data_IF_230045826886
#
_entry.id   IF_230045826886
#
_cell.length_a   1.000
_cell.length_b   1.000
_cell.length_c   1.000
_cell.angle_alpha   90.00
_cell.angle_beta   90.00
_cell.angle_gamma   90.00
#
_symmetry.space_group_name_H-M   'P 1'
#
loop_
_entity.id
_entity.type
_entity.pdbx_description
1 polymer ?
#
# COMPACT_ATOMS: atom_id res chain seq x y z
N UNK A 1 -0.42 18.01 2.29
CA UNK A 1 0.30 18.25 1.03
C UNK A 1 1.35 19.00 2.28
N UNK A 2 2.73 17.75 1.79
CA UNK A 2 3.84 17.63 2.21
C UNK A 2 4.90 17.34 0.83
N UNK A 3 5.29 18.78 0.47
CA UNK A 3 6.08 18.58 -0.65
C UNK A 3 7.22 17.59 -0.93
N UNK A 4 7.71 18.35 -2.37
CA UNK A 4 9.24 17.75 -2.45
C UNK A 4 10.50 16.95 -2.01
N UNK A 5 10.63 17.48 -0.61
CA UNK A 5 11.38 17.14 0.48
C UNK A 5 10.68 15.17 0.47
N UNK A 6 9.88 15.19 0.36
CA UNK A 6 9.30 13.47 0.53
C UNK A 6 9.62 12.33 -0.74
N UNK A 7 10.49 12.84 -1.77
CA UNK A 7 11.42 12.25 -2.89
C UNK A 7 12.45 11.74 -2.79
N UNK A 8 13.54 12.39 -1.93
CA UNK A 8 14.78 12.09 -1.42
C UNK A 8 14.90 11.09 -0.48
N UNK A 9 15.40 9.77 -1.10
CA UNK A 9 15.81 8.47 -0.36
C UNK A 9 16.27 9.11 1.08
N UNK A 10 16.37 8.34 1.95
CA UNK A 10 17.18 9.08 2.95
C UNK A 10 17.35 7.19 3.69
N UNK A 11 17.65 6.31 3.37
CA UNK A 11 18.33 5.15 3.43
C UNK A 11 19.41 5.63 4.65
N UNK A 12 18.90 5.37 6.11
CA UNK A 12 19.94 5.31 7.19
C UNK A 12 19.39 4.26 8.36
N UNK A 13 19.90 4.45 9.26
CA UNK A 13 19.68 3.35 10.68
C UNK A 13 18.74 3.11 10.83
N UNK A 14 17.39 3.09 10.40
CA UNK A 14 16.26 2.35 10.22
C UNK A 14 16.40 1.20 9.41
N UNK A 15 17.02 1.17 8.51
CA UNK A 15 17.18 0.01 6.95
C UNK A 15 17.33 -0.76 8.10
N UNK A 16 18.04 -1.07 9.31
CA UNK A 16 17.83 -2.23 10.04
C UNK A 16 16.67 -2.93 10.50
N UNK A 17 15.60 -2.40 10.42
CA UNK A 17 14.48 -2.60 10.94
C UNK A 17 13.94 -3.31 9.35
N UNK A 18 14.16 -3.04 8.33
CA UNK A 18 13.34 -3.33 6.85
C UNK A 18 14.22 -4.61 6.89
N UNK A 19 15.80 -4.77 7.22
CA UNK A 19 16.44 -5.92 7.06
C UNK A 19 16.02 -7.22 8.02
N UNK A 20 15.50 -6.66 9.16
CA UNK A 20 15.41 -7.67 10.20
C UNK A 20 13.69 -8.17 9.89
N UNK A 21 13.08 -7.56 9.72
CA UNK A 21 11.58 -7.87 9.30
C UNK A 21 11.00 -8.51 7.91
N UNK A 22 10.01 -9.43 8.17
CA UNK A 22 9.88 -10.55 7.05
C UNK A 22 8.75 -9.90 6.45
N UNK A 23 7.76 -9.14 7.29
CA UNK A 23 6.82 -7.77 7.09
C UNK A 23 7.29 -6.40 7.19
N UNK A 24 7.10 -5.61 6.17
CA UNK A 24 7.11 -3.93 6.18
C UNK A 24 6.03 -3.67 6.12
N UNK A 25 5.50 -3.18 7.44
CA UNK A 25 3.97 -2.34 7.31
C UNK A 25 4.36 -0.76 7.25
N UNK A 26 2.98 0.02 7.14
CA UNK A 26 3.06 1.67 6.92
C UNK A 26 2.34 2.37 5.65
N UNK A 27 2.36 3.64 5.73
CA UNK A 27 2.50 4.40 4.68
C UNK A 27 3.59 4.03 3.83
N UNK A 28 3.18 4.36 2.78
CA UNK A 28 4.10 4.17 1.22
C UNK A 28 4.85 4.76 1.56
N UNK A 29 5.49 6.43 1.74
CA UNK A 29 5.95 7.28 1.05
C UNK A 29 6.96 7.67 2.46
N UNK A 30 6.54 7.30 3.62
CA UNK A 30 7.56 6.54 4.62
C UNK A 30 8.30 5.28 4.26
N UNK A 31 7.62 4.20 3.58
CA UNK A 31 8.41 3.58 3.57
C UNK A 31 9.40 3.29 2.27
N UNK A 32 9.02 3.81 1.63
CA UNK A 32 9.55 4.12 0.10
C UNK A 32 11.26 4.74 0.17
N UNK A 33 10.86 5.74 1.58
CA UNK A 33 11.78 7.19 1.62
C UNK A 33 12.83 5.93 2.47
N UNK A 34 12.74 4.95 3.30
CA UNK A 34 13.44 4.72 4.32
C UNK A 34 14.12 3.21 3.65
N UNK A 35 13.30 2.62 2.95
CA UNK A 35 13.59 1.18 2.59
C UNK A 35 14.84 0.62 1.25
N UNK A 36 15.81 0.00 1.89
CA UNK A 36 17.12 -0.51 1.79
C UNK A 36 16.82 -0.64 0.49
N UNK A 37 18.24 -0.68 -0.44
CA UNK A 37 17.85 -1.61 -2.19
C UNK A 37 17.51 -3.37 -1.97
N UNK A 38 17.86 -4.02 -0.48
CA UNK A 38 17.76 -5.10 -0.63
C UNK A 38 16.31 -5.50 0.31
N UNK A 39 15.20 -6.17 -0.20
CA UNK A 39 14.30 -6.26 0.06
C UNK A 39 13.91 -7.78 -0.50
N UNK A 40 14.52 -8.53 -0.68
CA UNK A 40 14.59 -9.88 -1.77
C UNK A 40 13.39 -10.97 -0.39
N UNK A 41 13.08 -11.48 -0.74
CA UNK A 41 11.51 -12.63 0.08
C UNK A 41 10.42 -11.44 0.80
N UNK A 42 11.09 -10.50 0.99
CA UNK A 42 10.14 -9.68 1.75
C UNK A 42 8.34 -9.32 1.57
N UNK A 43 7.74 -9.18 2.75
CA UNK A 43 6.07 -8.41 2.17
C UNK A 43 6.05 -7.14 2.68
N UNK A 44 5.60 -6.30 1.80
CA UNK A 44 4.85 -5.08 1.95
C UNK A 44 3.80 -4.55 2.32
N UNK A 45 2.93 -4.48 3.01
CA UNK A 45 1.84 -4.02 3.20
C UNK A 45 1.59 -2.12 3.38
N UNK A 46 0.75 -1.89 2.75
CA UNK A 46 0.74 -0.67 2.69
C UNK A 46 -0.87 0.10 1.84
N UNK A 47 -0.64 1.43 2.06
CA UNK A 47 -2.09 2.02 1.41
C UNK A 47 -2.01 2.52 -0.04
N UNK A 48 -1.46 3.49 -0.85
CA UNK A 48 -1.53 3.75 -1.78
C UNK A 48 -0.55 3.70 -2.30
N UNK A 49 -0.50 2.58 -3.73
CA UNK A 49 0.62 2.45 -4.56
C UNK A 49 0.23 2.64 -6.07
N UNK A 50 1.15 3.47 -6.99
CA UNK A 50 1.22 3.22 -8.59
C UNK A 50 1.89 2.03 -8.88
N UNK A 51 1.58 2.00 -10.23
CA UNK A 51 2.61 1.17 -11.47
C UNK A 51 4.38 1.27 -10.90
N UNK A 52 4.94 2.74 -10.84
CA UNK A 52 5.94 3.06 -10.78
C UNK A 52 6.56 2.34 -9.28
N UNK A 53 5.88 2.32 -8.80
CA UNK A 53 5.76 2.09 -6.90
C UNK A 53 6.20 0.56 -7.24
N UNK A 54 5.06 -0.18 -7.83
CA UNK A 54 5.63 -1.25 -8.12
C UNK A 54 6.31 -1.48 -8.85
N UNK A 55 6.99 -1.43 -9.54
CA UNK A 55 8.11 -1.38 -10.08
C UNK A 55 9.17 -1.64 -9.56
N UNK A 56 8.93 -0.16 -8.24
CA UNK A 56 10.23 0.28 -7.69
C UNK A 56 10.49 -0.73 -6.44
N UNK A 57 9.29 -1.91 -6.27
CA UNK A 57 9.14 -2.66 -5.40
C UNK A 57 10.20 -4.46 -5.90
N UNK A 58 9.78 -4.39 -7.14
CA UNK A 58 10.15 -5.18 -8.15
C UNK A 58 11.32 -5.88 -8.27
N UNK A 59 12.31 -4.47 -8.32
CA UNK A 59 13.32 -4.09 -8.33
C UNK A 59 14.41 -4.55 -7.41
N UNK A 60 13.91 -4.06 -6.27
CA UNK A 60 14.35 -4.37 -4.84
C UNK A 60 14.26 -6.14 -4.02
N UNK A 61 13.35 -6.72 -5.36
CA UNK A 61 13.63 -8.71 -4.43
C UNK A 61 11.91 -8.57 -3.73
N UNK A 62 11.26 -7.40 -3.30
CA UNK A 62 9.81 -7.54 -2.71
C UNK A 62 8.98 -8.98 -3.26
N UNK A 63 8.73 -9.56 -2.40
CA UNK A 63 8.16 -11.06 -2.83
C UNK A 63 6.89 -10.89 -2.84
N UNK A 64 5.82 -10.13 -2.22
CA UNK A 64 4.96 -9.52 -2.37
C UNK A 64 4.20 -8.35 -1.86
N UNK A 65 3.65 -7.25 -2.40
CA UNK A 65 2.90 -6.38 -2.14
C UNK A 65 1.09 -6.62 -1.13
N UNK A 66 0.91 -6.18 -0.53
CA UNK A 66 -0.40 -6.19 -0.16
C UNK A 66 -0.68 -4.46 0.13
N UNK A 67 -2.28 -4.05 -0.61
CA UNK A 67 -2.49 -2.71 -0.41
C UNK A 67 -3.94 -3.07 0.66
N UNK A 68 -4.45 -2.07 1.28
CA UNK A 68 -5.30 -2.02 2.14
C UNK A 68 -6.42 -1.69 1.53
N UNK A 69 -6.15 -1.30 0.29
CA UNK A 69 -8.01 -1.58 -0.38
C UNK A 69 -7.80 -1.97 -2.17
N UNK A 70 -8.44 -2.60 -3.08
CA UNK A 70 -8.29 -2.56 -4.29
C UNK A 70 -7.53 -2.23 -4.85
N UNK A 71 -6.54 -2.46 -5.61
CA UNK A 71 -6.24 -1.75 -6.81
C UNK A 71 -7.04 -1.11 -8.51
N UNK A 72 -7.61 -0.17 -8.57
CA UNK A 72 -8.40 0.19 -9.81
C UNK A 72 -7.54 0.84 -10.54
N UNK A 73 -7.74 0.45 -11.95
CA UNK A 73 -6.84 0.76 -13.30
C UNK A 73 -5.31 0.98 -12.99
N UNK A 74 -4.60 0.09 -12.20
CA UNK A 74 -3.02 -0.10 -12.08
C UNK A 74 -2.98 0.61 -10.73
N UNK A 75 -4.10 1.42 -9.90
CA UNK A 75 -3.35 2.15 -8.87
C UNK A 75 -4.61 1.68 -7.56
N UNK A 76 -3.76 1.97 -6.37
CA UNK A 76 -4.63 1.89 -5.27
C UNK A 76 -5.38 2.98 -4.93
N UNK A 77 -6.47 3.43 -3.90
CA UNK A 77 -6.48 4.49 -2.86
C UNK A 77 -6.53 4.35 -1.74
N UNK A 78 -6.53 5.72 -1.20
CA UNK A 78 -6.40 5.56 0.03
C UNK A 78 -7.88 5.22 0.94
N UNK A 79 -7.96 4.52 2.32
CA UNK A 79 -9.24 4.46 2.63
C UNK A 79 -10.17 5.83 2.76
N UNK A 80 -9.46 6.77 2.92
CA UNK A 80 -10.33 8.23 3.02
C UNK A 80 -11.38 8.54 1.73
N UNK A 81 -10.81 8.05 -0.02
CA UNK A 81 -11.32 8.11 -0.70
C UNK A 81 -12.31 7.14 -1.09
N UNK A 82 -11.88 6.22 -0.49
CA UNK A 82 -12.99 4.83 -0.69
C UNK A 82 -14.41 4.90 0.13
N UNK A 83 -14.00 5.72 1.17
CA UNK A 83 -15.29 5.82 1.96
C UNK A 83 -16.16 7.31 1.11
N UNK A 84 -15.43 8.25 0.78
CA UNK A 84 -15.81 9.18 0.03
C UNK A 84 -16.29 9.05 -0.70
N UNK A 85 -16.44 7.68 -1.76
CA UNK A 85 -17.00 7.40 -3.17
C UNK A 85 -18.22 6.53 -2.41
N UNK A 86 -18.26 5.85 -1.34
CA UNK A 86 -19.21 5.10 -0.92
C UNK A 86 -20.64 6.01 -0.18
N UNK A 87 -19.63 7.26 0.77
CA UNK A 87 -21.09 8.39 1.07
C UNK A 87 -21.59 8.96 -0.34
N UNK A 88 -20.53 9.46 -1.07
CA UNK A 88 -21.28 10.20 -2.32
C UNK A 88 -22.32 9.55 -2.97
N UNK A 89 -22.13 8.25 -3.23
CA UNK A 89 -22.98 7.35 -3.83
C UNK A 89 -24.11 6.93 -3.03
N UNK A 90 -24.29 7.07 -1.54
CA UNK A 90 -25.23 6.59 -0.67
C UNK A 90 -26.42 8.43 -0.65
N UNK A 91 -25.25 9.30 -1.11
CA UNK A 91 -26.13 10.56 -0.65
C UNK A 91 -26.30 10.84 0.51
N UNK A 92 -25.73 10.92 1.46
CA UNK A 92 -25.41 10.61 2.97
C UNK A 92 -24.28 10.18 3.45
N UNK A 93 -24.20 10.48 4.82
CA UNK A 93 -23.09 9.88 5.88
C UNK A 93 -23.55 8.43 6.38
N UNK A 94 -22.30 7.62 6.18
CA UNK A 94 -22.84 6.23 6.82
C UNK A 94 -21.96 5.85 7.93
N UNK A 95 -23.06 4.72 8.95
CA UNK A 95 -22.75 4.19 9.82
C UNK A 95 -21.55 3.80 9.70
N UNK A 96 -21.03 2.98 10.93
CA UNK A 96 -19.66 1.62 10.73
C UNK A 96 -20.29 0.40 9.72
N UNK A 97 -21.72 0.05 10.74
CA UNK A 97 -22.20 -1.02 10.32
C UNK A 97 -23.06 -0.88 8.57
N UNK A 98 -22.89 0.12 8.07
CA UNK A 98 -22.99 0.39 6.69
C UNK A 98 -22.02 0.39 5.95
N UNK A 99 -20.71 0.80 6.27
CA UNK A 99 -19.62 0.65 5.49
C UNK A 99 -19.39 -1.05 5.31
N UNK A 100 -19.18 -1.45 7.13
CA UNK A 100 -19.05 -3.02 6.62
C UNK A 100 -19.53 -3.65 5.55
N UNK A 101 -21.06 -3.28 5.06
CA UNK A 101 -21.95 -3.94 4.51
C UNK A 101 -21.93 -3.76 3.17
N UNK A 102 -21.26 -2.15 3.15
CA UNK A 102 -21.01 -2.11 1.63
C UNK A 102 -19.23 -2.43 1.19
N UNK A 103 -18.92 -2.60 2.49
CA UNK A 103 -17.21 -3.56 2.00
C UNK A 103 -17.61 -5.02 1.51
N UNK A 104 -18.53 -5.45 2.56
CA UNK A 104 -18.79 -6.87 1.75
C UNK A 104 -19.84 -6.84 0.59
N UNK A 105 -20.74 -6.26 0.77
CA UNK A 105 -21.69 -6.15 -0.91
C UNK A 105 -20.89 -6.22 -2.11
N UNK A 106 -20.01 -5.21 -1.84
CA UNK A 106 -18.73 -4.82 -3.35
C UNK A 106 -17.78 -6.03 -3.50
N UNK A 107 -17.35 -6.85 -2.39
CA UNK A 107 -16.22 -7.43 -1.91
C UNK A 107 -15.50 -6.62 -1.97
N UNK A 108 -15.00 -5.15 -1.40
CA UNK A 108 -14.10 -4.48 -1.26
C UNK A 108 -12.76 -5.32 -0.46
N UNK A 109 -11.86 -5.69 -1.13
CA UNK A 109 -10.60 -6.80 -0.38
C UNK A 109 -9.54 -6.12 -0.12
N UNK A 110 -8.18 -6.26 0.37
CA UNK A 110 -7.10 -6.36 -0.01
C UNK A 110 -6.56 -6.46 -1.39
N UNK A 111 -5.43 -5.83 -1.88
CA UNK A 111 -5.24 -6.00 -3.17
C UNK A 111 -3.78 -7.01 -3.03
N UNK A 112 -3.86 -8.20 -3.15
CA UNK A 112 -2.20 -9.10 -2.81
C UNK A 112 -1.79 -9.24 -4.36
N UNK A 113 -0.12 -8.86 -4.87
CA UNK A 113 0.75 -8.95 -5.45
C UNK A 113 1.65 -9.78 -5.24
N UNK A 114 1.96 -11.11 -5.90
CA UNK A 114 2.97 -11.54 -5.93
C UNK A 114 4.14 -10.77 -7.10
N UNK A 115 5.14 -10.39 -6.11
CA UNK A 115 6.25 -9.31 -7.37
C UNK A 115 7.24 -10.07 -7.57
N UNK A 116 7.56 -11.32 -7.11
CA UNK A 116 8.64 -12.27 -7.68
C UNK A 116 7.81 -13.88 -7.95
N UNK A 117 8.32 -14.62 -8.81
CA UNK A 117 8.11 -16.12 -9.03
C UNK A 117 8.21 -16.74 -7.95
N UNK A 118 7.53 -17.86 -7.42
CA UNK A 118 7.63 -19.11 -6.74
C UNK A 118 8.95 -20.15 -7.17
N UNK A 119 10.03 -20.01 -6.58
CA UNK A 119 11.41 -20.48 -6.80
C UNK A 119 11.04 -21.88 -6.61
#
# INVERSE_FOLDING_TARGET
PTGEKQDKRAVDWRSRYYLWADVVAGDWHYLKRHMPDEMWGKMVLTNTTTEEDVAFLRERGVKRLITTTPRLNGRSFGTNVMEALLVALAGRELGEEEYLRYIDLLGLRPQVLDLQEEA
#
